data_IF_237283704064
#
_entry.id   IF_237283704064
#
_cell.length_a   1.000
_cell.length_b   1.000
_cell.length_c   1.000
_cell.angle_alpha   90.00
_cell.angle_beta   90.00
_cell.angle_gamma   90.00
#
_symmetry.space_group_name_H-M   'P 1'
#
loop_
_entity.id
_entity.type
_entity.pdbx_description
1 polymer ?
#
# COMPACT_ATOMS: atom_id res chain seq x y z
N UNK A 1 37.75 58.33 -2.75
CA UNK A 1 36.39 58.35 -2.31
C UNK A 1 36.36 59.22 -1.58
N UNK A 2 35.25 60.34 -0.67
CA UNK A 2 35.28 60.82 0.29
C UNK A 2 34.64 59.55 1.42
N UNK A 3 34.79 60.22 2.47
CA UNK A 3 33.92 59.46 3.91
C UNK A 3 32.79 59.24 3.65
N UNK A 4 32.03 60.23 3.14
CA UNK A 4 30.59 60.02 2.74
C UNK A 4 30.13 59.34 2.20
N UNK A 5 30.66 59.01 1.20
CA UNK A 5 30.73 57.54 -0.05
C UNK A 5 30.75 56.30 0.79
N UNK A 6 31.90 56.24 1.52
CA UNK A 6 32.17 54.95 1.75
C UNK A 6 31.31 54.67 3.20
N UNK A 7 30.79 55.69 4.05
CA UNK A 7 29.66 55.52 4.94
C UNK A 7 28.74 54.77 4.14
N UNK A 8 28.16 55.86 2.93
CA UNK A 8 26.79 55.18 2.14
C UNK A 8 27.36 53.42 1.97
N UNK A 9 28.61 53.63 1.25
CA UNK A 9 28.69 51.85 0.62
C UNK A 9 28.15 51.36 2.02
N UNK A 10 28.70 51.21 2.91
CA UNK A 10 28.65 50.74 4.41
C UNK A 10 27.27 50.26 4.65
N UNK A 11 26.88 51.20 5.06
CA UNK A 11 25.07 51.33 5.22
C UNK A 11 24.46 50.65 4.15
N UNK A 12 24.70 50.20 3.15
CA UNK A 12 23.72 49.51 2.09
C UNK A 12 24.79 47.71 2.06
N UNK A 13 25.66 47.94 2.50
CA UNK A 13 26.45 46.18 3.05
C UNK A 13 25.54 45.79 3.95
N UNK A 14 25.40 47.25 5.43
CA UNK A 14 25.05 46.43 6.02
C UNK A 14 23.13 45.63 6.32
N UNK A 15 22.71 46.64 5.23
CA UNK A 15 21.35 46.57 4.77
C UNK A 15 21.16 45.31 4.31
N UNK A 16 21.68 44.90 3.25
CA UNK A 16 21.93 43.51 2.42
C UNK A 16 22.09 42.48 3.39
N UNK A 17 23.06 42.56 3.99
CA UNK A 17 22.88 41.56 5.16
C UNK A 17 22.15 41.49 6.21
N UNK A 18 21.60 42.04 6.58
CA UNK A 18 20.19 42.58 6.92
C UNK A 18 19.15 41.47 6.51
N UNK A 19 18.57 41.44 5.51
CA UNK A 19 18.12 41.18 4.19
C UNK A 19 18.41 39.56 4.37
N UNK A 20 19.25 39.24 3.65
CA UNK A 20 19.84 38.20 3.83
C UNK A 20 19.52 37.25 5.51
N UNK A 21 19.69 37.90 6.17
CA UNK A 21 19.56 37.27 7.45
C UNK A 21 18.23 36.73 7.91
N UNK A 22 17.15 37.75 7.17
CA UNK A 22 15.98 37.12 6.97
C UNK A 22 15.47 36.14 6.55
N UNK A 23 15.87 36.51 4.79
CA UNK A 23 15.62 35.20 4.55
C UNK A 23 16.03 33.79 4.81
N UNK A 24 17.15 34.15 5.69
CA UNK A 24 17.79 32.64 5.99
C UNK A 24 17.01 32.11 6.81
N UNK A 25 16.40 32.70 7.88
CA UNK A 25 15.84 33.04 9.03
C UNK A 25 14.10 32.16 8.31
N UNK A 26 13.81 32.91 7.24
CA UNK A 26 12.57 31.89 6.40
C UNK A 26 13.00 30.79 5.58
N UNK A 27 13.90 30.31 5.11
CA UNK A 27 14.63 29.71 4.28
C UNK A 27 14.31 28.41 5.84
N UNK A 28 14.75 28.49 7.00
CA UNK A 28 14.81 27.44 8.18
C UNK A 28 13.65 26.82 8.23
N UNK A 29 12.48 28.05 8.78
CA UNK A 29 11.20 27.73 8.74
C UNK A 29 10.84 26.59 7.70
N UNK A 30 10.68 26.94 6.56
CA UNK A 30 10.64 25.88 4.92
C UNK A 30 10.96 24.78 5.47
N UNK A 31 12.36 24.39 6.08
CA UNK A 31 12.97 23.80 5.89
C UNK A 31 12.62 22.90 7.31
N UNK A 32 12.15 23.30 8.13
CA UNK A 32 11.45 22.49 9.11
C UNK A 32 10.13 22.31 9.10
N UNK A 33 9.36 22.95 8.34
CA UNK A 33 7.80 22.36 7.74
C UNK A 33 7.94 21.74 7.17
N UNK A 34 8.93 21.22 6.05
CA UNK A 34 9.38 20.37 5.49
C UNK A 34 9.73 18.99 6.07
N UNK A 35 10.40 19.20 6.69
CA UNK A 35 11.13 17.87 8.07
C UNK A 35 9.59 17.35 8.13
N UNK A 36 8.56 18.42 9.10
CA UNK A 36 7.17 17.71 9.69
C UNK A 36 6.42 16.83 8.57
N UNK A 37 6.72 17.56 7.24
CA UNK A 37 5.86 17.09 6.33
C UNK A 37 6.47 15.58 5.90
N UNK A 38 7.66 15.16 5.76
CA UNK A 38 8.32 14.18 5.24
C UNK A 38 8.35 12.85 6.63
N UNK A 39 8.28 13.57 7.61
CA UNK A 39 7.96 12.92 8.87
C UNK A 39 6.13 12.32 9.19
N UNK A 40 5.69 13.05 8.69
CA UNK A 40 4.13 12.58 8.49
C UNK A 40 3.83 11.48 7.54
N UNK A 41 4.27 11.67 6.26
CA UNK A 41 4.53 11.15 4.80
C UNK A 41 5.10 9.63 5.53
N UNK A 42 6.45 9.70 5.72
CA UNK A 42 7.15 8.15 6.58
C UNK A 42 5.57 7.57 7.22
N UNK A 43 5.34 8.47 8.22
CA UNK A 43 4.60 7.18 9.55
C UNK A 43 2.99 7.48 8.27
N UNK A 44 2.87 7.59 7.32
CA UNK A 44 1.68 7.59 6.46
C UNK A 44 2.02 5.51 5.47
N UNK A 45 3.14 6.09 5.00
CA UNK A 45 4.08 5.17 4.29
C UNK A 45 4.24 3.85 4.79
N UNK A 46 4.67 3.85 6.12
CA UNK A 46 4.55 2.41 6.89
C UNK A 46 3.20 2.23 7.77
N UNK A 47 2.38 3.35 7.71
CA UNK A 47 0.92 2.50 7.36
C UNK A 47 0.29 1.89 6.51
N UNK A 48 0.27 2.07 5.65
CA UNK A 48 -0.25 1.94 4.36
C UNK A 48 0.71 0.15 3.52
N UNK A 49 1.88 0.41 4.11
CA UNK A 49 2.49 -0.85 4.16
C UNK A 49 2.22 -1.74 4.85
N UNK A 50 1.75 -1.44 6.58
CA UNK A 50 1.24 -2.80 7.25
C UNK A 50 -0.11 -2.92 6.72
N UNK A 51 -0.67 -1.94 5.91
CA UNK A 51 -1.98 -2.72 5.79
C UNK A 51 -2.21 -3.08 4.17
N UNK A 52 -1.44 -2.77 3.47
CA UNK A 52 -0.95 -3.76 2.61
C UNK A 52 -0.58 -5.29 2.98
N UNK A 53 0.16 -5.55 3.50
CA UNK A 53 0.55 -6.66 4.05
C UNK A 53 -0.67 -7.11 4.80
N UNK A 54 -1.36 -6.79 5.71
CA UNK A 54 -2.76 -7.77 5.86
C UNK A 54 -3.39 -7.70 5.10
N UNK A 55 -3.72 -6.78 4.04
CA UNK A 55 -4.85 -7.22 2.91
C UNK A 55 -4.13 -8.61 2.38
N UNK A 56 -2.43 -8.53 2.07
CA UNK A 56 -1.99 -10.11 1.42
C UNK A 56 -2.20 -10.99 2.44
N UNK A 57 -1.75 -11.08 3.28
CA UNK A 57 -1.96 -12.66 4.28
C UNK A 57 -3.70 -12.67 4.33
N UNK A 58 -5.11 -11.78 4.23
CA UNK A 58 -6.11 -12.03 4.48
C UNK A 58 -6.86 -12.73 2.83
N UNK A 59 -5.99 -12.02 1.93
CA UNK A 59 -6.39 -12.76 0.86
C UNK A 59 -5.63 -14.02 0.57
N UNK A 60 -4.69 -14.45 1.06
CA UNK A 60 -4.09 -15.39 0.79
C UNK A 60 -4.85 -16.12 1.64
N UNK A 61 -5.40 -16.36 3.25
CA UNK A 61 -6.07 -16.84 3.85
C UNK A 61 -7.39 -17.59 2.91
N UNK A 62 -7.98 -16.15 2.15
CA UNK A 62 -9.35 -16.45 1.60
C UNK A 62 -9.11 -18.05 0.30
N UNK A 63 -7.97 -17.53 -0.99
CA UNK A 63 -7.53 -18.16 -1.39
C UNK A 63 -7.11 -19.88 -1.02
N UNK A 64 -6.49 -19.90 -0.06
CA UNK A 64 -6.69 -21.31 0.28
C UNK A 64 -7.90 -22.15 1.00
N UNK A 65 -8.82 -20.92 1.53
CA UNK A 65 -10.04 -21.75 1.97
C UNK A 65 -10.78 -21.84 0.55
N UNK A 66 -10.71 -21.23 -0.13
CA UNK A 66 -11.71 -21.27 -1.72
C UNK A 66 -11.07 -22.91 -2.43
N UNK A 67 -9.64 -22.83 -2.11
CA UNK A 67 -9.14 -23.70 -2.69
C UNK A 67 -9.74 -25.29 -2.34
N UNK A 68 -9.35 -24.93 -0.38
CA UNK A 68 -10.20 -26.29 -0.02
C UNK A 68 -11.37 -26.56 -0.35
N UNK A 69 -12.34 -25.27 -0.39
CA UNK A 69 -13.97 -25.82 -0.70
C UNK A 69 -14.28 -26.52 -2.12
N UNK A 70 -13.03 -25.92 -3.17
CA UNK A 70 -13.08 -26.59 -4.70
C UNK A 70 -12.44 -28.21 -4.94
N UNK A 71 -11.80 -28.58 -3.94
CA UNK A 71 -11.32 -29.68 -3.59
C UNK A 71 -12.60 -30.68 -3.14
N UNK A 72 -13.35 -30.25 -1.89
CA UNK A 72 -14.23 -30.83 -1.29
C UNK A 72 -15.29 -31.08 -2.55
N UNK A 73 -15.51 -29.93 -3.54
CA UNK A 73 -16.88 -29.90 -4.16
C UNK A 73 -16.70 -30.58 -5.15
N UNK A 74 -15.02 -30.89 -5.30
CA UNK A 74 -14.87 -32.17 -6.74
C UNK A 74 -14.97 -33.41 -6.13
N UNK A 75 -14.36 -33.48 -4.92
CA UNK A 75 -14.47 -35.34 -4.40
C UNK A 75 -16.40 -35.15 -4.18
N UNK A 76 -17.38 -34.07 -3.77
CA UNK A 76 -18.47 -34.57 -3.89
C UNK A 76 -19.09 -35.17 -5.02
N UNK A 77 -19.11 -34.65 -5.83
CA UNK A 77 -18.98 -34.48 -7.42
C UNK A 77 -18.34 -35.74 -8.08
N UNK A 78 -17.37 -36.29 -7.52
CA UNK A 78 -16.82 -37.30 -8.08
C UNK A 78 -17.66 -38.48 -7.48
N UNK A 79 -17.99 -38.39 -6.29
CA UNK A 79 -18.98 -39.88 -5.16
C UNK A 79 -20.49 -39.83 -6.08
N UNK A 80 -20.87 -38.91 -6.32
CA UNK A 80 -21.96 -38.91 -7.09
C UNK A 80 -22.09 -39.38 -8.31
N UNK A 81 -21.25 -39.00 -8.82
CA UNK A 81 -20.87 -39.78 -10.70
C UNK A 81 -20.56 -41.46 -10.17
N UNK A 82 -20.20 -41.93 -9.44
CA UNK A 82 -20.08 -43.14 -9.16
C UNK A 82 -21.40 -43.66 -8.75
N UNK A 83 -21.73 -43.08 -7.91
CA UNK A 83 -23.68 -43.39 -7.45
C UNK A 83 -24.18 -43.36 -9.06
N UNK A 84 -24.37 -42.79 -9.27
CA UNK A 84 -25.20 -42.57 -10.61
C UNK A 84 -24.59 -43.59 -12.03
N UNK A 85 -23.20 -43.60 -11.67
CA UNK A 85 -23.20 -45.13 -12.50
C UNK A 85 -23.21 -46.35 -12.03
N UNK A 86 -23.21 -46.71 -10.98
CA UNK A 86 -23.65 -47.77 -10.40
C UNK A 86 -25.56 -47.96 -10.72
N UNK A 87 -26.03 -46.96 -10.17
CA UNK A 87 -27.38 -46.77 -10.67
C UNK A 87 -27.99 -47.33 -11.87
N UNK A 88 -27.16 -46.42 -12.70
CA UNK A 88 -27.32 -46.98 -14.37
C UNK A 88 -27.44 -48.33 -14.83
N UNK A 89 -26.13 -48.49 -13.95
CA UNK A 89 -26.10 -50.22 -14.31
C UNK A 89 -27.05 -51.46 -13.72
N UNK A 90 -27.12 -50.85 -12.42
CA UNK A 90 -28.54 -51.97 -11.91
C UNK A 90 -29.92 -51.79 -12.40
N UNK A 91 -30.08 -50.36 -13.16
CA UNK A 91 -31.57 -49.67 -13.75
C UNK A 91 -31.32 -51.23 -15.30
N UNK A 92 -30.18 -51.12 -15.77
CA UNK A 92 -30.08 -51.70 -16.83
C UNK A 92 -30.06 -53.74 -16.71
N UNK A 93 -29.49 -53.84 -15.53
CA UNK A 93 -29.39 -55.60 -15.57
C UNK A 93 -30.95 -55.69 -15.03
N UNK A 94 -31.97 -54.35 -14.43
CA UNK A 94 -33.44 -54.80 -14.04
C UNK A 94 -33.85 -55.18 -15.41
N UNK A 95 -33.64 -54.34 -16.31
CA UNK A 95 -34.24 -54.24 -17.37
C UNK A 95 -34.12 -55.46 -18.64
N UNK A 96 -33.02 -55.91 -18.20
CA UNK A 96 -32.58 -57.02 -19.50
C UNK A 96 -33.23 -58.30 -18.67
N UNK A 97 -33.54 -58.65 -17.19
CA UNK A 97 -33.86 -59.43 -16.59
C UNK A 97 -35.50 -59.81 -17.30
N UNK A 98 -35.63 -60.85 -17.84
CA UNK A 98 -37.39 -61.64 -18.29
C UNK A 98 -38.11 -61.14 -17.31
#
# INVERSE_FOLDING_TARGET
>A
MSDKDLLVVISEMLRKQDQQAEKLDEHSEILNQHTEILNQQTDLLKENNETLKHFMDVSIQQFQQQLTFNEQFMAQFEKQNHFNERFLNKLDEISKKP
#
